data_IF_527000697765
#
_entry.id   IF_527000697765
#
_cell.length_a   1.000
_cell.length_b   1.000
_cell.length_c   1.000
_cell.angle_alpha   90.00
_cell.angle_beta   90.00
_cell.angle_gamma   90.00
#
_symmetry.space_group_name_H-M   'P 1'
#
loop_
_entity.id
_entity.type
_entity.pdbx_description
1 polymer ?
#
# COMPACT_ATOMS: atom_id res chain seq x y z
N UNK A 1 20.05 -12.84 53.36
CA UNK A 1 20.35 -12.42 52.04
C UNK A 1 20.62 -11.62 52.14
N UNK A 2 21.97 -11.06 51.60
CA UNK A 2 22.43 -9.63 50.86
C UNK A 2 21.72 -8.80 49.76
N UNK A 3 21.86 -7.46 50.07
CA UNK A 3 21.29 -6.48 48.70
C UNK A 3 22.22 -6.84 47.27
N UNK A 4 22.97 -7.19 47.45
CA UNK A 4 23.61 -7.67 46.33
C UNK A 4 23.46 -9.00 45.76
N UNK A 5 23.08 -9.91 46.76
CA UNK A 5 22.30 -11.06 46.00
C UNK A 5 20.94 -11.10 45.87
N UNK A 6 20.13 -10.39 46.08
CA UNK A 6 18.57 -10.06 45.70
C UNK A 6 18.90 -9.11 44.48
N UNK A 7 19.50 -7.98 44.13
CA UNK A 7 19.77 -7.23 43.15
C UNK A 7 20.07 -8.32 41.46
N UNK A 8 21.26 -9.53 41.75
CA UNK A 8 21.39 -10.38 41.05
C UNK A 8 19.98 -11.45 40.54
N UNK A 9 19.26 -11.67 41.48
CA UNK A 9 18.25 -12.85 41.54
C UNK A 9 16.97 -12.12 40.80
N UNK A 10 17.07 -10.62 40.86
CA UNK A 10 16.09 -9.81 40.40
C UNK A 10 16.21 -9.24 38.91
N UNK A 11 18.05 -9.60 38.70
CA UNK A 11 18.13 -9.37 36.91
C UNK A 11 18.02 -10.41 36.44
N UNK A 12 17.96 -11.61 36.99
CA UNK A 12 18.20 -12.88 36.33
C UNK A 12 16.97 -13.44 36.28
N UNK A 13 15.87 -13.01 37.20
CA UNK A 13 14.40 -13.38 36.86
C UNK A 13 13.65 -12.64 35.94
N UNK A 14 14.17 -11.11 35.92
CA UNK A 14 14.26 -10.39 34.86
C UNK A 14 14.37 -10.69 33.17
N UNK A 15 15.92 -10.87 33.26
CA UNK A 15 16.13 -11.94 32.11
C UNK A 15 15.16 -13.13 31.86
N UNK A 16 14.87 -13.87 32.55
CA UNK A 16 14.10 -15.14 32.09
C UNK A 16 12.66 -14.95 31.89
N UNK A 17 11.88 -13.81 32.47
CA UNK A 17 10.98 -12.91 32.14
C UNK A 17 10.96 -12.26 30.76
N UNK A 18 11.76 -11.56 30.35
CA UNK A 18 11.90 -10.95 28.93
C UNK A 18 11.83 -11.86 27.92
N UNK A 19 12.85 -13.16 28.48
CA UNK A 19 12.33 -14.66 27.46
C UNK A 19 11.41 -15.33 27.36
N UNK A 20 10.34 -15.46 28.38
CA UNK A 20 8.84 -15.39 28.37
C UNK A 20 8.34 -14.45 27.68
N UNK A 21 8.21 -13.33 27.69
CA UNK A 21 7.12 -12.59 27.06
C UNK A 21 7.55 -12.56 25.51
N UNK A 22 8.61 -12.41 25.47
CA UNK A 22 9.60 -12.47 23.84
C UNK A 22 8.83 -14.11 23.65
N UNK A 23 7.76 -14.09 22.60
CA UNK A 23 7.18 -15.58 22.29
C UNK A 23 8.05 -16.10 21.09
N UNK A 24 8.85 -15.63 20.88
CA UNK A 24 9.92 -16.22 20.18
C UNK A 24 10.84 -17.56 21.07
N UNK A 25 10.61 -17.49 22.19
CA UNK A 25 11.13 -18.72 23.22
C UNK A 25 10.04 -20.11 23.23
N UNK A 26 8.68 -19.89 22.98
CA UNK A 26 7.58 -20.95 23.03
C UNK A 26 7.91 -21.82 21.73
N UNK A 27 7.65 -20.87 20.12
CA UNK A 27 7.84 -22.07 19.67
C UNK A 27 8.72 -22.73 18.76
N UNK A 28 10.48 -21.53 19.57
CA UNK A 28 11.44 -22.23 19.34
C UNK A 28 11.90 -23.65 20.40
N UNK A 29 11.26 -23.22 21.73
CA UNK A 29 11.40 -24.53 22.37
C UNK A 29 10.55 -25.79 21.76
N UNK A 30 9.12 -25.19 21.45
CA UNK A 30 8.39 -26.73 21.17
C UNK A 30 8.97 -27.05 19.84
N UNK A 31 10.13 -26.49 18.86
CA UNK A 31 10.70 -26.95 17.53
C UNK A 31 11.51 -27.77 17.97
N UNK A 32 12.54 -27.64 18.91
CA UNK A 32 13.91 -28.26 19.82
C UNK A 32 12.94 -29.60 20.34
N UNK A 33 11.85 -29.37 21.32
CA UNK A 33 11.49 -30.42 22.06
C UNK A 33 10.97 -32.16 20.52
N UNK A 34 10.42 -30.71 20.03
CA UNK A 34 9.55 -32.21 18.82
C UNK A 34 10.96 -32.59 18.12
N UNK A 35 11.84 -31.96 18.05
CA UNK A 35 13.29 -32.39 17.04
C UNK A 35 14.34 -33.68 18.16
N UNK A 36 14.39 -33.30 19.11
CA UNK A 36 14.69 -33.99 20.44
C UNK A 36 13.72 -35.32 20.67
N UNK A 37 12.34 -35.34 20.68
CA UNK A 37 11.78 -36.39 20.59
C UNK A 37 11.35 -37.11 19.37
N UNK A 38 11.37 -36.87 18.35
CA UNK A 38 11.74 -37.48 17.21
C UNK A 38 12.97 -37.85 17.10
N UNK A 39 14.06 -37.60 17.42
CA UNK A 39 15.71 -38.08 17.48
C UNK A 39 15.36 -39.36 18.45
N UNK A 40 14.99 -39.08 19.44
CA UNK A 40 14.86 -40.24 20.52
C UNK A 40 13.97 -41.43 20.01
N UNK A 41 12.80 -41.91 19.36
CA UNK A 41 12.24 -42.09 18.89
C UNK A 41 12.48 -43.07 17.81
N UNK A 42 13.40 -42.31 17.00
CA UNK A 42 14.00 -42.83 16.05
C UNK A 42 15.30 -44.00 16.25
N UNK A 43 15.83 -43.26 17.56
CA UNK A 43 17.15 -44.53 18.37
C UNK A 43 16.37 -45.15 19.12
N UNK A 44 15.03 -45.17 19.51
CA UNK A 44 14.11 -45.93 20.34
C UNK A 44 12.77 -46.45 20.01
N UNK A 45 12.34 -47.32 19.30
CA UNK A 45 10.99 -47.26 19.02
C UNK A 45 10.20 -47.72 20.00
N UNK A 46 10.84 -48.19 21.43
CA UNK A 46 9.53 -48.54 22.32
C UNK A 46 9.25 -47.67 23.35
N UNK A 47 9.81 -46.47 23.54
CA UNK A 47 10.23 -45.26 23.87
C UNK A 47 8.36 -44.64 23.86
N UNK A 48 8.55 -44.70 22.69
CA UNK A 48 6.44 -44.31 22.58
C UNK A 48 5.71 -44.50 23.43
N UNK A 49 5.53 -45.94 24.08
CA UNK A 49 4.52 -46.35 24.80
C UNK A 49 4.87 -46.05 26.47
N UNK A 50 6.61 -45.60 26.44
CA UNK A 50 7.05 -45.08 28.40
C UNK A 50 6.56 -43.36 27.58
N UNK A 51 6.39 -42.74 26.95
CA UNK A 51 6.16 -41.34 26.67
C UNK A 51 4.95 -41.13 26.68
N UNK A 52 3.69 -42.29 26.24
CA UNK A 52 2.34 -42.32 26.32
C UNK A 52 1.66 -42.06 24.76
N UNK A 53 2.63 -41.99 23.81
CA UNK A 53 2.44 -41.30 22.45
C UNK A 53 1.77 -42.78 21.83
N UNK A 54 0.36 -42.37 21.06
CA UNK A 54 0.07 -43.82 20.18
C UNK A 54 0.24 -43.26 19.00
N UNK A 55 0.12 -44.65 18.57
CA UNK A 55 0.93 -45.15 17.34
C UNK A 55 0.38 -43.78 15.74
N UNK A 56 -0.38 -43.12 16.00
CA UNK A 56 -1.29 -41.48 15.03
C UNK A 56 -0.61 -40.55 15.41
N UNK A 57 0.27 -40.56 16.18
CA UNK A 57 0.77 -39.44 16.75
C UNK A 57 2.20 -39.05 16.06
N UNK A 58 2.70 -40.57 16.61
CA UNK A 58 4.22 -41.11 15.39
C UNK A 58 4.32 -40.84 13.66
N UNK A 59 3.14 -41.22 13.69
CA UNK A 59 3.02 -41.11 12.17
C UNK A 59 2.55 -39.41 11.68
N UNK A 60 1.80 -38.51 12.14
CA UNK A 60 1.54 -37.15 12.01
C UNK A 60 3.10 -36.75 12.23
N UNK A 61 3.62 -36.82 13.43
CA UNK A 61 5.29 -36.35 13.14
C UNK A 61 6.04 -36.55 11.95
N UNK A 62 6.22 -37.71 11.24
CA UNK A 62 6.63 -38.06 10.44
C UNK A 62 6.21 -37.68 9.00
N UNK A 63 4.77 -36.80 9.06
CA UNK A 63 3.77 -36.64 8.05
C UNK A 63 5.04 -35.48 7.57
N UNK A 64 4.71 -34.05 8.59
CA UNK A 64 5.38 -33.10 9.12
C UNK A 64 6.55 -33.09 8.84
N UNK A 65 7.43 -33.95 8.85
CA UNK A 65 9.00 -33.99 8.02
C UNK A 65 8.66 -33.87 6.63
N UNK A 66 8.15 -35.04 6.19
CA UNK A 66 7.86 -34.96 4.83
C UNK A 66 7.29 -33.54 4.09
N UNK A 67 6.74 -32.72 4.63
CA UNK A 67 5.84 -31.60 4.13
C UNK A 67 6.97 -30.00 4.47
N UNK A 68 7.60 -30.32 5.33
CA UNK A 68 8.88 -29.52 5.95
C UNK A 68 9.92 -29.43 5.00
N UNK A 69 10.26 -30.83 4.37
CA UNK A 69 11.22 -31.03 3.34
C UNK A 69 10.52 -30.52 2.26
N UNK A 70 9.65 -30.46 1.54
CA UNK A 70 9.04 -30.03 0.27
C UNK A 70 9.14 -28.56 0.50
N UNK A 71 8.66 -28.25 1.77
CA UNK A 71 8.59 -26.60 2.13
C UNK A 71 10.29 -26.25 2.04
N UNK A 72 10.87 -26.48 2.57
CA UNK A 72 12.27 -26.36 2.77
C UNK A 72 13.00 -26.42 1.02
N UNK A 73 12.77 -27.30 0.11
CA UNK A 73 12.99 -27.09 -1.29
C UNK A 73 12.62 -26.40 -2.24
N UNK A 74 11.20 -25.92 -1.55
CA UNK A 74 10.69 -24.87 -2.43
C UNK A 74 11.09 -23.64 -2.37
N UNK A 75 11.52 -23.33 -0.75
CA UNK A 75 12.27 -22.28 -0.28
C UNK A 75 13.81 -22.37 -0.49
N UNK A 76 14.35 -22.62 -0.97
CA UNK A 76 15.65 -23.23 -1.82
C UNK A 76 15.48 -22.58 -3.40
N UNK A 77 14.33 -22.70 -3.68
CA UNK A 77 14.06 -22.53 -5.67
C UNK A 77 13.84 -20.99 -5.38
N UNK A 78 13.25 -20.40 -4.18
CA UNK A 78 12.72 -18.90 -3.91
C UNK A 78 14.17 -18.24 -3.63
N UNK A 79 15.18 -18.96 -3.43
CA UNK A 79 16.11 -18.11 -2.72
C UNK A 79 17.53 -17.99 -4.36
N UNK A 80 16.72 -18.09 -5.36
CA UNK A 80 17.22 -17.07 -6.56
C UNK A 80 17.31 -16.23 -6.42
N UNK A 81 17.80 -15.16 -6.11
CA UNK A 81 17.95 -13.84 -5.84
C UNK A 81 16.82 -12.99 -7.27
N UNK A 82 16.03 -12.30 -6.75
CA UNK A 82 15.85 -10.72 -7.25
C UNK A 82 16.65 -9.81 -6.41
N UNK A 83 17.89 -9.87 -7.44
CA UNK A 83 18.43 -8.60 -6.80
C UNK A 83 18.01 -7.34 -6.67
N UNK A 84 17.58 -7.21 -5.49
CA UNK A 84 16.78 -6.25 -4.64
C UNK A 84 17.55 -4.58 -5.41
N UNK A 85 16.43 -3.86 -6.12
CA UNK A 85 16.74 -2.75 -7.10
C UNK A 85 17.21 -2.00 -5.96
N UNK A 86 18.44 -1.28 -5.85
CA UNK A 86 19.37 -0.42 -5.32
C UNK A 86 18.40 0.46 -4.59
N UNK A 87 18.31 0.86 -3.59
CA UNK A 87 17.58 2.42 -3.26
C UNK A 87 18.35 3.21 -2.86
N UNK A 88 18.06 4.01 -4.54
CA UNK A 88 19.00 5.32 -5.04
C UNK A 88 18.89 6.43 -4.15
N UNK A 89 19.88 6.74 -3.93
CA UNK A 89 20.19 7.88 -2.69
C UNK A 89 20.49 7.57 -1.10
N UNK A 90 21.16 6.17 -0.89
CA UNK A 90 21.75 5.74 0.22
C UNK A 90 23.70 6.05 0.17
N UNK A 91 23.75 6.61 1.12
CA UNK A 91 25.45 6.96 1.31
C UNK A 91 26.46 5.25 1.27
N UNK A 92 27.35 4.93 -0.02
CA UNK A 92 27.81 3.86 -0.41
C UNK A 92 28.61 2.77 1.15
N UNK A 93 28.55 3.81 2.28
CA UNK A 93 29.13 3.33 2.97
C UNK A 93 27.74 2.54 3.96
N UNK A 94 26.85 3.34 3.96
CA UNK A 94 25.61 2.57 4.54
C UNK A 94 25.29 1.45 3.69
N UNK A 95 25.03 1.15 2.62
CA UNK A 95 24.93 0.24 1.91
C UNK A 95 25.71 -1.24 2.42
N UNK A 96 27.05 -0.76 1.91
CA UNK A 96 28.05 -2.09 2.60
C UNK A 96 27.78 -2.26 4.45
N UNK A 97 27.91 -1.44 5.01
CA UNK A 97 27.27 -1.81 6.29
C UNK A 97 25.92 -2.50 6.35
N UNK A 98 24.97 -1.97 5.76
CA UNK A 98 24.06 -2.92 5.85
C UNK A 98 24.05 -4.59 4.96
N UNK A 99 25.13 -5.02 4.51
CA UNK A 99 25.54 -6.29 3.92
C UNK A 99 26.29 -7.07 5.00
N UNK A 100 26.40 -6.44 6.22
CA UNK A 100 27.10 -7.08 7.38
C UNK A 100 25.68 -7.82 8.16
N UNK A 101 25.43 -9.12 8.62
CA UNK A 101 24.61 -9.48 9.36
C UNK A 101 24.77 -8.86 10.81
N UNK A 102 25.68 -8.50 11.77
CA UNK A 102 25.98 -7.59 12.46
C UNK A 102 25.18 -7.00 13.07
N UNK A 103 25.26 -5.92 11.53
CA UNK A 103 24.74 -4.43 11.50
C UNK A 103 23.25 -4.58 11.49
N UNK A 104 22.76 -5.34 10.57
CA UNK A 104 21.32 -5.40 10.56
C UNK A 104 20.69 -6.09 11.69
N UNK A 105 21.28 -7.23 12.83
CA UNK A 105 20.45 -7.67 13.74
C UNK A 105 21.00 -6.16 15.03
N UNK A 106 22.01 -5.54 15.55
CA UNK A 106 21.82 -4.16 15.66
C UNK A 106 20.73 -3.14 15.86
N UNK A 107 20.48 -3.25 14.26
CA UNK A 107 19.47 -2.01 13.64
C UNK A 107 18.43 -2.67 14.11
N UNK A 108 17.69 -3.86 13.86
CA UNK A 108 16.29 -4.67 14.27
C UNK A 108 16.53 -4.50 15.80
N UNK A 109 17.08 -4.72 16.59
CA UNK A 109 17.39 -4.46 18.35
C UNK A 109 17.22 -2.99 18.61
N UNK A 110 17.89 -2.14 17.84
CA UNK A 110 17.71 -0.79 18.37
C UNK A 110 15.70 -0.39 17.90
N UNK A 111 15.37 -0.78 16.77
CA UNK A 111 14.34 -0.31 15.77
C UNK A 111 13.07 -1.47 16.86
N UNK A 112 13.52 -2.45 17.33
CA UNK A 112 12.81 -3.15 18.75
C UNK A 112 12.29 -2.40 19.69
N UNK A 113 14.39 -1.99 20.30
CA UNK A 113 13.59 -0.94 21.36
C UNK A 113 12.77 0.64 21.19
N UNK A 114 13.14 0.82 19.80
CA UNK A 114 12.22 2.04 19.82
C UNK A 114 10.95 1.68 20.04
N UNK A 115 10.39 0.61 19.45
CA UNK A 115 8.80 0.34 19.23
C UNK A 115 8.22 -0.23 20.72
N UNK A 116 8.82 -1.06 21.10
CA UNK A 116 9.06 -0.99 22.86
C UNK A 116 8.75 0.25 23.96
N UNK A 117 9.51 1.10 23.70
CA UNK A 117 9.79 2.17 24.00
C UNK A 117 8.31 3.32 23.80
N UNK A 118 8.22 3.16 22.61
CA UNK A 118 6.97 3.89 21.95
C UNK A 118 5.51 3.40 22.48
N UNK A 119 5.39 1.99 22.87
CA UNK A 119 3.86 1.12 23.08
C UNK A 119 4.16 1.51 24.77
N UNK A 120 5.10 1.52 25.46
CA UNK A 120 5.28 1.78 26.48
C UNK A 120 4.98 3.02 26.93
N UNK A 121 5.21 3.69 26.30
CA UNK A 121 5.05 5.20 26.62
C UNK A 121 3.33 5.64 26.22
N UNK A 122 2.85 5.35 25.22
CA UNK A 122 1.79 4.84 24.57
C UNK A 122 0.49 4.22 25.97
N UNK A 123 0.95 2.88 26.66
CA UNK A 123 0.52 2.54 27.59
C UNK A 123 0.78 3.53 29.00
N UNK A 124 1.81 3.91 29.19
CA UNK A 124 2.10 4.86 30.47
C UNK A 124 0.88 6.08 30.61
N UNK A 125 0.58 6.90 29.29
CA UNK A 125 0.29 7.88 28.76
C UNK A 125 -1.45 7.49 29.04
N UNK A 126 -2.29 6.35 28.85
CA UNK A 126 -3.02 5.35 28.87
C UNK A 126 -3.47 6.01 31.03
N UNK A 127 -2.01 4.95 31.46
CA UNK A 127 -2.48 4.81 32.74
C UNK A 127 -2.61 5.85 33.05
N UNK A 128 -2.04 6.69 32.83
CA UNK A 128 -1.63 8.11 33.74
C UNK A 128 -3.27 8.95 33.09
N UNK A 129 -3.55 8.53 32.23
CA UNK A 129 -5.15 9.51 31.93
C UNK A 129 -6.38 8.91 33.02
N UNK A 130 -6.31 7.44 33.24
CA UNK A 130 -7.20 6.36 34.33
C UNK A 130 -7.02 7.45 35.82
N UNK A 131 -5.49 7.46 35.51
CA UNK A 131 -5.20 7.79 37.55
C UNK A 131 -5.70 9.33 37.83
N UNK A 132 -5.12 10.38 36.42
CA UNK A 132 -5.67 11.47 36.72
C UNK A 132 -7.16 12.25 36.44
N UNK A 133 -8.15 10.92 35.71
CA UNK A 133 -9.57 11.13 35.24
C UNK A 133 -10.12 10.50 37.25
N UNK A 134 -9.32 9.14 37.70
CA UNK A 134 -9.97 9.20 39.03
C UNK A 134 -9.39 9.85 40.69
N UNK A 135 -8.49 10.39 40.21
CA UNK A 135 -8.34 11.20 41.14
C UNK A 135 -9.26 12.59 41.09
N UNK A 136 -9.25 13.40 39.63
CA UNK A 136 -10.35 13.86 39.76
C UNK A 136 -12.19 13.97 40.38
N UNK A 137 -12.45 12.95 40.29
CA UNK A 137 -13.53 11.75 40.61
C UNK A 137 -13.10 11.77 42.09
N UNK A 138 -12.43 11.94 42.72
CA UNK A 138 -12.03 12.06 44.34
C UNK A 138 -12.18 13.48 44.62
N UNK A 139 -11.62 14.06 44.09
CA UNK A 139 -12.13 15.26 44.57
C UNK A 139 -13.17 16.53 44.25
N UNK A 140 -14.07 15.17 42.87
CA UNK A 140 -15.05 15.76 42.24
C UNK A 140 -16.11 15.04 41.65
N UNK A 141 -17.10 13.78 43.01
CA UNK A 141 -17.83 13.37 42.76
C UNK A 141 -18.68 13.34 41.98
N UNK A 142 -19.25 14.81 41.85
CA UNK A 142 -19.98 15.09 40.67
C UNK A 142 -19.95 15.19 39.78
N UNK A 143 -18.60 15.19 39.19
CA UNK A 143 -18.57 14.95 37.87
C UNK A 143 -18.71 13.10 37.30
N UNK A 144 -18.72 12.25 38.30
CA UNK A 144 -19.52 11.24 37.89
C UNK A 144 -20.56 10.93 37.01
N UNK A 145 -21.49 11.75 37.24
CA UNK A 145 -22.58 11.95 36.41
C UNK A 145 -22.69 12.46 35.04
N UNK A 146 -21.00 13.04 34.51
CA UNK A 146 -21.01 14.31 33.35
C UNK A 146 -20.23 13.16 32.21
N UNK A 147 -20.33 13.35 31.20
CA UNK A 147 -19.62 13.05 30.24
C UNK A 147 -18.26 13.88 30.38
N UNK A 148 -17.15 13.54 30.07
CA UNK A 148 -15.91 13.52 30.33
C UNK A 148 -15.64 15.17 29.70
N UNK A 149 -16.04 15.08 28.43
CA UNK A 149 -16.11 16.55 27.57
C UNK A 149 -16.79 17.90 28.19
N UNK A 150 -17.39 17.24 29.01
CA UNK A 150 -18.19 18.45 29.85
C UNK A 150 -17.75 18.46 31.21
N UNK A 151 -16.88 17.61 31.75
CA UNK A 151 -16.25 18.03 32.67
C UNK A 151 -15.26 19.37 33.46
N UNK A 152 -14.96 20.09 32.25
CA UNK A 152 -14.13 21.21 32.28
C UNK A 152 -15.69 22.70 32.48
N UNK A 153 -16.70 22.48 32.02
CA UNK A 153 -17.68 23.46 32.58
C UNK A 153 -18.25 22.71 33.37
N UNK A 154 -18.51 21.30 34.03
CA UNK A 154 -19.02 21.30 35.48
C UNK A 154 -17.64 21.51 36.51
N UNK A 155 -16.44 21.87 35.81
CA UNK A 155 -15.47 22.56 37.11
C UNK A 155 -15.81 24.13 37.11
N UNK A 156 -16.13 24.85 36.04
CA UNK A 156 -16.17 25.95 36.06
C UNK A 156 -17.37 26.34 36.46
N UNK A 157 -18.95 25.79 37.29
CA UNK A 157 -19.69 25.66 38.15
C UNK A 157 -19.23 25.33 39.73
N UNK A 158 -18.53 24.44 39.29
CA UNK A 158 -17.76 24.20 40.63
C UNK A 158 -17.49 25.07 41.36
N UNK A 159 -16.17 26.11 40.49
CA UNK A 159 -15.77 27.23 40.87
C UNK A 159 -16.41 28.43 41.13
N UNK A 160 -17.59 28.75 41.02
CA UNK A 160 -19.10 29.43 41.28
C UNK A 160 -19.27 29.34 43.19
N UNK A 161 -19.47 28.09 43.25
CA UNK A 161 -19.80 27.65 44.50
C UNK A 161 -18.99 27.17 45.74
N UNK A 162 -17.91 26.58 44.79
CA UNK A 162 -16.30 25.92 46.01
C UNK A 162 -15.18 26.40 45.53
N UNK A 163 -15.06 27.89 45.52
CA UNK A 163 -13.37 27.57 45.09
C UNK A 163 -12.45 27.12 46.22
N UNK A 164 -12.32 27.36 47.10
CA UNK A 164 -11.23 26.18 47.90
C UNK A 164 -10.99 24.80 47.14
N UNK A 165 -12.15 24.33 47.03
CA UNK A 165 -12.24 22.82 46.80
C UNK A 165 -11.51 22.87 45.47
N UNK A 166 -11.35 23.56 44.44
CA UNK A 166 -11.00 24.01 43.12
C UNK A 166 -9.43 23.87 43.51
N UNK A 167 -9.58 25.12 44.21
CA UNK A 167 -7.69 25.14 44.52
C UNK A 167 -7.10 24.13 44.96
N UNK A 168 -7.74 23.25 45.82
CA UNK A 168 -6.97 22.28 45.89
C UNK A 168 -6.28 21.14 45.16
N UNK A 169 -7.41 21.28 43.49
CA UNK A 169 -7.77 20.32 42.82
C UNK A 169 -6.66 20.86 41.51
N UNK A 170 -6.31 21.93 41.63
CA UNK A 170 -6.00 23.02 40.69
C UNK A 170 -4.89 21.84 40.31
N UNK A 171 -3.64 21.31 41.07
CA UNK A 171 -2.49 20.73 40.44
C UNK A 171 -3.01 19.63 39.79
N UNK A 172 -3.97 18.97 40.32
CA UNK A 172 -4.40 17.37 39.36
C UNK A 172 -5.32 18.14 38.19
N UNK A 173 -5.82 18.89 37.95
CA UNK A 173 -6.08 19.51 36.93
C UNK A 173 -5.53 20.05 35.47
N UNK A 174 -4.19 20.80 35.83
CA UNK A 174 -3.08 21.00 35.46
C UNK A 174 -2.50 19.71 34.73
N UNK A 175 -2.27 18.72 35.42
CA UNK A 175 -1.83 16.97 34.94
C UNK A 175 -2.59 16.87 34.17
N UNK A 176 -3.93 16.74 34.28
CA UNK A 176 -4.93 16.14 33.40
C UNK A 176 -4.55 17.01 31.80
N UNK A 177 -4.87 18.48 31.74
CA UNK A 177 -4.80 19.53 30.64
C UNK A 177 -3.23 18.96 30.02
N UNK A 178 -1.68 19.01 31.05
CA UNK A 178 -0.67 18.58 30.24
C UNK A 178 -0.63 16.88 29.69
N UNK A 179 -1.39 16.29 30.00
CA UNK A 179 -2.05 14.79 29.81
C UNK A 179 -2.76 14.56 28.29
N UNK A 180 -4.02 15.47 28.55
CA UNK A 180 -4.45 15.79 26.98
C UNK A 180 -3.68 16.37 25.84
N UNK A 181 -2.93 17.48 26.17
CA UNK A 181 -1.91 18.25 25.36
C UNK A 181 -0.96 17.20 24.71
N UNK A 182 -0.60 15.87 25.57
CA UNK A 182 0.84 15.24 25.29
C UNK A 182 0.22 13.97 24.16
N UNK A 183 -0.71 13.59 24.84
CA UNK A 183 -2.29 12.79 23.91
C UNK A 183 -2.10 13.08 22.43
N UNK A 184 -2.61 14.35 22.29
CA UNK A 184 -3.23 15.06 21.24
C UNK A 184 -1.70 15.19 20.57
N UNK A 185 -0.82 15.55 20.95
CA UNK A 185 0.76 15.59 20.03
C UNK A 185 1.12 13.95 19.86
N UNK A 186 1.02 13.39 20.41
CA UNK A 186 1.46 11.75 20.30
C UNK A 186 0.29 11.35 19.12
N UNK A 187 -0.99 11.64 18.90
CA UNK A 187 -1.78 11.02 18.11
C UNK A 187 -1.56 11.53 16.56
N UNK A 188 -0.62 12.84 16.54
CA UNK A 188 -0.85 13.74 15.80
C UNK A 188 0.77 13.39 14.71
N UNK A 189 1.74 13.26 15.76
CA UNK A 189 2.82 12.85 15.03
C UNK A 189 2.68 11.24 15.11
N UNK A 190 2.08 10.29 15.27
CA UNK A 190 1.64 8.90 14.64
C UNK A 190 1.22 8.77 13.50
N UNK A 191 -0.05 9.86 13.72
CA UNK A 191 -0.56 10.06 12.10
C UNK A 191 0.29 10.62 11.16
N UNK A 192 1.19 11.36 11.88
CA UNK A 192 2.14 12.15 10.36
C UNK A 192 3.21 10.80 10.19
N UNK A 193 3.34 10.32 11.01
CA UNK A 193 4.65 9.04 10.55
C UNK A 193 3.87 8.26 9.65
N UNK A 194 2.73 7.52 10.35
CA UNK A 194 2.18 7.09 9.21
C UNK A 194 1.90 7.85 7.51
N UNK A 195 1.59 8.58 7.53
CA UNK A 195 1.19 9.35 6.44
C UNK A 195 2.33 9.30 5.47
N UNK A 196 3.80 9.36 6.13
CA UNK A 196 5.19 9.61 5.58
C UNK A 196 5.25 8.53 5.23
N UNK A 197 4.94 7.25 6.01
CA UNK A 197 5.17 5.69 5.75
C UNK A 197 4.18 5.16 4.27
N UNK A 198 2.98 5.78 4.17
CA UNK A 198 2.13 5.42 2.80
C UNK A 198 2.44 6.22 2.23
N UNK A 199 3.27 7.65 1.95
CA UNK A 199 4.08 8.12 0.96
C UNK A 199 4.95 7.50 0.32
N UNK A 200 6.03 7.13 1.23
CA UNK A 200 7.55 6.82 0.56
C UNK A 200 7.41 5.15 0.09
N UNK A 201 5.73 4.52 0.99
CA UNK A 201 5.82 2.98 0.37
C UNK A 201 4.97 3.71 -1.33
N UNK A 202 4.21 4.53 -1.39
CA UNK A 202 3.29 4.54 -2.41
C UNK A 202 4.70 5.20 -3.75
N UNK A 203 5.24 5.86 -3.17
CA UNK A 203 6.47 6.27 -4.32
C UNK A 203 7.54 5.29 -4.52
N UNK A 204 7.54 4.33 -3.78
CA UNK A 204 8.48 3.22 -4.18
C UNK A 204 7.71 1.92 -5.07
N UNK A 205 6.26 2.00 -4.74
CA UNK A 205 5.56 1.60 -5.51
C UNK A 205 5.20 1.88 -7.53
N UNK A 206 5.32 2.97 -7.02
CA UNK A 206 4.90 3.77 -8.53
C UNK A 206 6.38 3.66 -9.18
N UNK A 207 7.60 3.88 -8.53
CA UNK A 207 9.06 3.45 -9.06
C UNK A 207 8.89 1.99 -9.56
N UNK A 208 7.99 0.80 -8.99
CA UNK A 208 8.38 -0.06 -9.66
C UNK A 208 7.47 -0.51 -10.39
N UNK A 209 6.56 0.10 -10.57
CA UNK A 209 5.54 0.09 -12.15
C UNK A 209 6.39 0.76 -13.01
N UNK A 210 6.59 1.88 -12.73
CA UNK A 210 7.55 3.01 -13.99
C UNK A 210 8.48 2.08 -14.59
N UNK A 211 9.37 1.38 -13.93
CA UNK A 211 10.46 0.43 -14.25
C UNK A 211 9.92 -0.65 -14.83
N UNK A 212 8.61 -1.38 -14.57
CA UNK A 212 8.25 -2.07 -15.44
C UNK A 212 7.19 -1.87 -16.68
N UNK A 213 6.52 -0.66 -16.45
CA UNK A 213 6.10 -0.16 -17.60
C UNK A 213 7.24 0.75 -18.72
N UNK A 214 8.40 0.89 -18.83
CA UNK A 214 9.74 1.05 -19.04
C UNK A 214 10.15 -0.40 -19.92
N UNK A 215 9.97 -1.20 -19.02
CA UNK A 215 10.54 -2.26 -20.12
C UNK A 215 9.69 -3.04 -20.73
N UNK A 216 8.20 -2.43 -20.91
CA UNK A 216 7.26 -3.14 -21.61
C UNK A 216 7.31 -1.98 -22.60
N UNK A 217 7.86 -1.35 -23.32
CA UNK A 217 7.71 0.37 -23.77
C UNK A 217 6.05 0.55 -23.64
N UNK A 218 5.73 0.34 -22.85
CA UNK A 218 4.20 1.36 -22.42
C UNK A 218 4.83 3.05 -21.95
N UNK A 219 3.52 3.31 -23.61
CA UNK A 219 3.29 5.10 -22.92
C UNK A 219 2.58 5.01 -21.64
N UNK A 220 2.78 5.89 -20.27
CA UNK A 220 2.17 5.94 -19.71
C UNK A 220 0.83 6.92 -19.83
N UNK A 221 1.16 8.12 -20.75
CA UNK A 221 -0.22 8.77 -21.23
C UNK A 221 -1.12 8.21 -22.27
N UNK A 222 -0.63 7.35 -22.87
CA UNK A 222 -1.57 6.50 -23.57
C UNK A 222 -2.54 5.52 -22.40
N UNK A 223 -2.05 4.45 -21.59
CA UNK A 223 -2.95 4.06 -20.86
C UNK A 223 -3.65 5.07 -20.32
N UNK A 224 -3.21 5.99 -19.51
CA UNK A 224 -3.65 6.57 -18.56
C UNK A 224 -5.21 7.22 -18.88
N UNK A 225 -4.85 7.42 -20.22
CA UNK A 225 -6.45 7.84 -21.16
C UNK A 225 -7.61 6.73 -21.26
N UNK A 226 -7.01 5.74 -21.82
CA UNK A 226 -7.70 4.50 -22.08
C UNK A 226 -8.72 4.02 -20.41
N UNK A 227 -7.01 3.60 -19.45
CA UNK A 227 -7.90 3.77 -17.85
C UNK A 227 -9.12 4.74 -17.38
N UNK A 228 -9.05 6.05 -17.62
CA UNK A 228 -10.00 6.89 -17.47
C UNK A 228 -11.21 6.74 -17.78
N UNK A 229 -11.50 6.39 -19.56
CA UNK A 229 -12.55 6.24 -20.28
C UNK A 229 -13.15 4.50 -19.50
N UNK A 230 -11.82 3.47 -19.65
CA UNK A 230 -13.03 2.52 -18.82
C UNK A 230 -13.02 2.33 -17.53
N UNK A 231 -12.82 3.23 -16.45
CA UNK A 231 -13.12 3.56 -15.48
C UNK A 231 -14.38 4.38 -15.18
N UNK A 232 -14.12 5.25 -16.29
CA UNK A 232 -15.63 6.41 -16.46
C UNK A 232 -16.99 4.93 -16.91
N UNK A 233 -16.65 4.03 -17.77
CA UNK A 233 -17.72 2.82 -18.19
C UNK A 233 -18.29 2.48 -17.35
N UNK A 234 -17.57 1.92 -16.10
CA UNK A 234 -17.73 1.55 -15.38
C UNK A 234 -18.14 2.10 -14.06
N UNK A 235 -18.81 3.66 -14.45
CA UNK A 235 -19.52 4.79 -13.18
C UNK A 235 -18.09 5.18 -12.75
N UNK A 236 -16.87 4.97 -12.26
CA UNK A 236 -16.21 5.25 -11.65
C UNK A 236 -15.58 6.97 -12.22
N UNK A 237 -16.24 7.88 -11.65
CA UNK A 237 -15.86 9.11 -11.90
C UNK A 237 -14.50 9.55 -11.51
N UNK A 238 -13.77 10.49 -12.11
CA UNK A 238 -12.25 10.79 -11.66
C UNK A 238 -12.09 11.53 -10.78
N UNK A 239 -13.06 11.82 -9.82
CA UNK A 239 -12.48 12.63 -8.67
C UNK A 239 -13.14 11.47 -7.84
N UNK A 240 -14.05 10.63 -8.07
CA UNK A 240 -13.76 9.14 -6.91
C UNK A 240 -12.52 8.61 -6.66
N UNK A 241 -12.31 8.73 -8.63
CA UNK A 241 -10.84 7.92 -8.22
C UNK A 241 -9.99 8.33 -7.54
N UNK A 242 -9.43 9.62 -7.51
CA UNK A 242 -8.75 10.60 -6.77
C UNK A 242 -8.98 10.33 -5.45
N UNK A 243 -10.43 10.37 -4.56
CA UNK A 243 -10.67 10.23 -3.57
C UNK A 243 -10.37 8.94 -2.40
N UNK A 244 -11.02 7.77 -3.69
CA UNK A 244 -11.05 5.84 -3.76
C UNK A 244 -8.97 6.14 -3.69
N UNK A 245 -8.33 6.48 -4.06
CA UNK A 245 -6.75 6.45 -4.21
C UNK A 245 -6.35 7.20 -2.96
N UNK A 246 -6.59 8.52 -2.47
CA UNK A 246 -6.41 8.80 -1.33
C UNK A 246 -6.98 8.54 0.10
N UNK A 247 -8.19 7.67 0.44
CA UNK A 247 -8.47 6.76 0.99
C UNK A 247 -8.02 5.38 1.15
N UNK A 248 -7.65 4.57 0.10
CA UNK A 248 -7.28 3.61 -0.18
C UNK A 248 -5.52 2.95 -0.51
N UNK A 249 -4.88 3.06 0.41
CA UNK A 249 -3.41 2.83 -0.32
C UNK A 249 -3.39 1.30 -1.51
N UNK A 250 -3.85 0.92 -1.06
CA UNK A 250 -3.56 -0.35 -2.23
C UNK A 250 -3.56 0.44 -3.39
N UNK A 251 -4.84 0.79 -3.80
CA UNK A 251 -4.70 1.66 -5.11
C UNK A 251 -3.53 2.00 -5.93
N UNK A 252 -2.61 2.75 -4.90
CA UNK A 252 -1.22 3.08 -5.49
C UNK A 252 -0.52 2.19 -5.69
N UNK A 253 -0.72 0.78 -5.21
CA UNK A 253 0.32 -0.21 -5.75
C UNK A 253 0.72 -0.64 -6.83
N UNK A 254 1.72 -1.06 -7.16
CA UNK A 254 2.52 -1.27 -8.47
C UNK A 254 1.45 -2.21 -9.25
N UNK A 255 1.08 -3.33 -8.16
CA UNK A 255 -0.04 -4.74 -8.77
C UNK A 255 -1.12 -3.92 -9.62
N UNK A 256 -1.41 -3.20 -8.70
CA UNK A 256 -3.07 -2.50 -9.13
C UNK A 256 -3.09 -1.51 -10.44
N UNK A 257 -1.67 -1.12 -10.26
CA UNK A 257 -1.76 0.05 -11.73
C UNK A 257 -1.07 -0.76 -12.88
N UNK A 258 -1.06 -2.49 -12.66
CA UNK A 258 -0.59 -3.04 -13.87
C UNK A 258 -1.61 -3.90 -14.21
N UNK A 259 -2.36 -4.15 -13.49
CA UNK A 259 -4.05 -4.98 -13.48
C UNK A 259 -4.56 -3.61 -14.79
N UNK A 260 -4.62 -2.51 -13.77
CA UNK A 260 -5.22 -1.73 -14.57
C UNK A 260 -4.98 -1.31 -16.17
N UNK A 261 -3.56 -1.16 -15.98
CA UNK A 261 -3.27 -1.14 -17.26
C UNK A 261 -3.52 -2.00 -18.05
N UNK A 262 -3.19 -3.11 -18.09
CA UNK A 262 -3.40 -4.70 -18.65
C UNK A 262 -5.44 -4.51 -19.48
N UNK A 263 -6.00 -4.46 -18.32
CA UNK A 263 -7.55 -4.35 -18.52
C UNK A 263 -7.88 -3.03 -19.78
N UNK A 264 -6.58 -1.73 -19.09
CA UNK A 264 -6.80 -0.75 -20.35
C UNK A 264 -6.19 -1.19 -21.67
N UNK A 265 -5.23 -1.98 -22.28
CA UNK A 265 -4.37 -2.09 -23.17
C UNK A 265 -5.48 -3.36 -23.77
N UNK A 266 -5.91 -4.70 -23.30
CA UNK A 266 -7.38 -5.17 -23.68
C UNK A 266 -8.30 -4.40 -24.02
N UNK A 267 -8.69 -3.50 -23.62
CA UNK A 267 -9.58 -2.83 -24.50
C UNK A 267 -9.21 -2.15 -25.47
N UNK A 268 -8.81 -1.43 -25.38
CA UNK A 268 -7.80 -0.92 -26.91
C UNK A 268 -8.04 -1.44 -27.59
N UNK A 269 -7.37 -2.82 -27.46
CA UNK A 269 -7.21 -3.82 -28.56
C UNK A 269 -8.55 -4.19 -29.09
N UNK A 270 -9.15 -4.56 -28.27
CA UNK A 270 -11.06 -4.94 -28.74
C UNK A 270 -11.33 -3.83 -28.87
N UNK A 271 -11.32 -2.45 -28.90
CA UNK A 271 -11.83 -1.44 -29.72
C UNK A 271 -11.11 -1.30 -31.30
N UNK A 272 -9.91 -1.42 -30.93
CA UNK A 272 -9.18 -1.43 -32.24
C UNK A 272 -9.37 -2.26 -33.26
N UNK A 273 -10.41 -3.79 -32.55
CA UNK A 273 -10.39 -4.73 -33.95
C UNK A 273 -11.77 -4.65 -34.16
N UNK A 274 -12.89 -3.79 -33.56
CA UNK A 274 -14.09 -3.29 -33.82
C UNK A 274 -13.83 -2.26 -34.81
N UNK A 275 -12.54 -1.07 -34.77
CA UNK A 275 -12.47 -0.22 -35.76
C UNK A 275 -12.16 -0.99 -37.28
N UNK A 276 -11.43 -1.86 -36.93
CA UNK A 276 -10.46 -2.47 -38.48
C UNK A 276 -11.22 -3.21 -39.09
N UNK A 277 -12.69 -4.01 -38.73
CA UNK A 277 -13.40 -4.72 -39.44
C UNK A 277 -14.50 -3.76 -39.97
N UNK A 278 -14.41 -2.51 -39.68
CA UNK A 278 -15.57 -1.72 -40.54
C UNK A 278 -14.45 -0.47 -41.78
N UNK A 279 -13.30 -1.40 -42.09
CA UNK A 279 -12.67 -1.30 -43.24
C UNK A 279 -13.60 -1.46 -44.60
N UNK A 280 -14.14 -0.47 -44.89
CA UNK A 280 -15.05 -0.77 -46.13
C UNK A 280 -14.71 -1.98 -47.47
N UNK A 281 -15.13 -2.58 -47.11
CA UNK A 281 -15.19 -3.88 -48.23
C UNK A 281 -15.25 -2.77 -49.59
N UNK A 282 -13.60 -3.36 -50.63
CA UNK A 282 -13.94 -2.32 -51.64
C UNK A 282 -14.92 -3.10 -52.65
N UNK A 283 -16.16 -1.87 -53.42
CA UNK A 283 -17.25 -2.22 -54.14
C UNK A 283 -17.23 -3.62 -54.84
N UNK A 284 -17.43 -4.62 -55.10
CA UNK A 284 -17.08 -5.45 -55.81
C UNK A 284 -17.82 -5.06 -57.13
N UNK A 285 -17.25 -4.85 -58.46
CA UNK A 285 -17.49 -4.46 -59.51
C UNK A 285 -17.16 -5.38 -60.16
N UNK A 286 -18.75 -6.04 -60.50
CA UNK A 286 -19.35 -7.33 -61.40
C UNK A 286 -18.74 -7.24 -62.71
N UNK A 287 -18.12 -7.63 -63.58
CA UNK A 287 -18.07 -7.92 -64.92
C UNK A 287 -19.32 -7.60 -66.23
N UNK A 288 -19.42 -6.56 -66.56
CA UNK A 288 -20.39 -6.39 -67.34
C UNK A 288 -21.37 -5.46 -67.16
N UNK A 289 -21.71 -4.47 -66.18
CA UNK A 289 -22.55 -3.52 -65.76
C UNK A 289 -21.34 -2.10 -65.92
N UNK A 290 -21.57 -1.65 -67.36
CA UNK A 290 -20.92 -0.12 -67.84
C UNK A 290 -20.79 0.90 -66.49
N UNK A 291 -20.14 1.17 -66.02
CA UNK A 291 -19.36 2.50 -65.20
C UNK A 291 -20.80 3.36 -65.86
N UNK A 292 -21.45 3.99 -64.86
CA UNK A 292 -22.30 4.98 -65.47
C UNK A 292 -21.08 6.21 -66.27
N UNK A 293 -20.41 6.89 -67.45
CA UNK A 293 -19.99 7.56 -67.86
C UNK A 293 -19.71 8.81 -66.66
N UNK A 294 -19.07 9.25 -65.81
CA UNK A 294 -19.10 10.38 -64.98
C UNK A 294 -20.10 11.52 -65.39
N UNK A 295 -21.31 12.04 -64.93
CA UNK A 295 -21.94 12.98 -65.10
C UNK A 295 -21.47 14.28 -65.59
N UNK A 296 -20.89 15.15 -66.21
CA UNK A 296 -20.13 16.12 -66.66
C UNK A 296 -20.52 17.41 -65.60
N UNK A 297 -20.28 17.26 -64.69
CA UNK A 297 -20.70 18.36 -63.82
C UNK A 297 -20.27 17.72 -62.33
N UNK A 298 -19.72 17.02 -61.82
CA UNK A 298 -19.43 15.94 -60.39
C UNK A 298 -17.73 16.98 -60.17
N UNK A 299 -18.12 17.97 -59.65
CA UNK A 299 -16.83 18.89 -58.84
C UNK A 299 -16.85 18.32 -57.44
N UNK A 300 -17.20 17.98 -57.05
CA UNK A 300 -17.45 17.60 -55.41
C UNK A 300 -16.44 16.61 -54.88
N UNK A 301 -15.98 15.59 -55.62
CA UNK A 301 -14.84 14.71 -55.45
C UNK A 301 -13.80 14.61 -55.60
N UNK A 302 -13.60 15.51 -56.53
CA UNK A 302 -12.19 16.56 -56.82
C UNK A 302 -12.10 17.60 -56.07
N UNK A 303 -12.71 18.19 -55.75
CA UNK A 303 -12.71 19.37 -54.46
C UNK A 303 -12.55 18.33 -52.79
N UNK A 304 -12.93 17.18 -52.75
CA UNK A 304 -13.05 16.96 -51.34
C UNK A 304 -11.47 16.09 -52.06
N UNK A 305 -10.71 15.17 -52.82
CA UNK A 305 -9.79 15.27 -52.44
C UNK A 305 -8.46 16.04 -52.20
N UNK A 306 -8.92 17.75 -53.32
CA UNK A 306 -8.07 18.80 -53.27
C UNK A 306 -8.06 18.70 -51.99
N UNK A 307 -9.03 19.12 -50.97
CA UNK A 307 -9.02 19.39 -49.54
C UNK A 307 -7.87 18.85 -48.68
N UNK A 308 -7.92 16.95 -48.78
CA UNK A 308 -6.95 16.28 -48.06
C UNK A 308 -5.82 16.50 -48.53
N UNK A 309 -5.50 16.96 -49.82
CA UNK A 309 -4.16 17.43 -49.96
C UNK A 309 -3.83 18.85 -49.44
N UNK A 310 -4.75 19.53 -49.38
CA UNK A 310 -4.24 20.71 -48.68
C UNK A 310 -4.16 21.08 -47.72
N UNK A 311 -4.98 19.76 -46.73
CA UNK A 311 -4.39 19.48 -45.08
C UNK A 311 -2.81 18.85 -45.06
N UNK A 312 -2.23 18.63 -45.70
CA UNK A 312 -0.91 17.99 -45.66
C UNK A 312 0.12 18.94 -46.62
N UNK A 313 -0.15 20.10 -47.08
CA UNK A 313 0.68 20.92 -48.26
C UNK A 313 0.78 22.33 -47.29
N UNK A 314 2.09 22.51 -47.22
CA UNK A 314 2.76 23.75 -47.03
C UNK A 314 3.23 24.86 -48.10
N UNK A 315 3.03 26.01 -47.56
CA UNK A 315 3.96 27.38 -48.42
C UNK A 315 2.85 27.39 -49.85
N UNK A 316 3.50 27.53 -50.55
CA UNK A 316 3.30 27.90 -52.33
C UNK A 316 2.49 26.90 -52.89
N UNK A 317 2.58 25.28 -51.76
CA UNK A 317 2.12 24.83 -52.86
C UNK A 317 0.47 24.46 -52.12
N UNK A 318 0.18 24.51 -50.89
CA UNK A 318 -0.92 25.22 -50.29
C UNK A 318 -2.27 26.31 -50.87
N UNK A 319 -1.00 27.61 -51.50
CA UNK A 319 -2.11 28.20 -52.59
C UNK A 319 -2.39 27.72 -53.42
N UNK A 320 -1.44 27.03 -54.33
CA UNK A 320 -2.23 26.66 -55.84
C UNK A 320 -3.45 25.68 -55.42
N UNK A 321 -3.32 24.80 -54.48
CA UNK A 321 -4.63 23.69 -54.34
C UNK A 321 -5.18 24.70 -53.70
N UNK A 322 -5.22 25.38 -53.23
CA UNK A 322 -6.49 26.24 -52.56
C UNK A 322 -7.28 27.12 -53.74
N UNK A 323 -6.26 28.02 -54.78
CA UNK A 323 -6.88 28.41 -56.14
C UNK A 323 -7.53 27.14 -57.12
N UNK A 324 -7.22 26.14 -57.24
CA UNK A 324 -8.01 25.02 -57.55
C UNK A 324 -9.18 24.74 -57.05
N UNK A 325 -9.21 24.61 -56.01
CA UNK A 325 -10.89 24.44 -55.04
C UNK A 325 -11.79 25.13 -55.26
N UNK A 326 -11.20 26.84 -55.80
CA UNK A 326 -11.95 28.01 -55.37
C UNK A 326 -12.44 28.25 -56.63
N UNK A 327 -11.42 27.47 -57.61
CA UNK A 327 -11.46 27.37 -59.18
C UNK A 327 -13.26 26.28 -59.13
N UNK A 328 -12.48 25.24 -58.80
CA UNK A 328 -13.93 24.06 -59.12
C UNK A 328 -14.98 24.70 -58.46
N UNK A 329 -15.06 25.48 -57.47
CA UNK A 329 -16.56 25.71 -56.75
C UNK A 329 -17.32 26.77 -57.47
N UNK A 330 -16.12 27.68 -58.02
CA UNK A 330 -16.91 28.67 -59.30
C UNK A 330 -17.56 28.37 -60.37
N UNK A 331 -16.75 26.91 -60.77
CA UNK A 331 -17.21 26.47 -61.43
C UNK A 331 -19.02 25.55 -61.70
N UNK A 332 -19.02 24.95 -60.66
CA UNK A 332 -20.01 24.40 -59.36
C UNK A 332 -20.89 25.18 -59.29
N UNK A 333 -20.58 26.32 -59.06
CA UNK A 333 -21.86 27.36 -58.89
C UNK A 333 -22.53 28.11 -59.84
N UNK A 334 -21.50 28.34 -60.94
CA UNK A 334 -22.13 28.98 -62.32
C UNK A 334 -22.97 27.94 -63.39
N UNK A 335 -23.84 27.13 -63.03
CA UNK A 335 -24.83 26.27 -63.35
C UNK A 335 -25.76 26.58 -62.83
#
# INVERSE_FOLDING_TARGET
>A
MTLKQAAQELSHARGDISRFVEGASLSNIQDKVDKARLAELKNNPSAAQELGLNDQDVTAAAQSETKRAIADDLAKEAKAEPATPAVDGLDPEVEKALKHPQVRQAIEEELGRADVAKQQYATALNTAHQYAQASLLDHFPELADFPVDQWAEGIAILHQSDPQRVQRAMGVLQRVDHLQQAQAQWQHHQAAEQRQRVESWAKNEGARYDAWAAKEGIKPSEIARAAEEYLGDLGVDRDSLTRLTNDNPILRSSEFQRMLTDAARYRMVMGAHAKASAKAVPPVIRPGVASSPPRSGDHSGQIAELQKQLDTATGNKAMRIAAKITGLRRAAGAR
#
